data_IF_397922265147
#
_entry.id   IF_397922265147
#
_cell.length_a   1.000
_cell.length_b   1.000
_cell.length_c   1.000
_cell.angle_alpha   90.00
_cell.angle_beta   90.00
_cell.angle_gamma   90.00
#
_symmetry.space_group_name_H-M   'P 1'
#
loop_
_entity.id
_entity.type
_entity.pdbx_description
1 polymer ?
#
# COMPACT_ATOMS: atom_id res chain seq x y z
N UNK A 1 32.57 5.13 -33.19
CA UNK A 1 32.15 6.39 -32.06
C UNK A 1 31.37 7.12 -32.39
N UNK A 2 30.15 6.65 -33.06
CA UNK A 2 28.67 7.75 -32.94
C UNK A 2 28.28 8.26 -31.71
N UNK A 3 28.82 9.29 -31.26
CA UNK A 3 27.90 9.95 -30.16
C UNK A 3 26.39 9.81 -30.48
N UNK A 4 25.61 8.97 -29.93
CA UNK A 4 24.23 9.31 -30.11
C UNK A 4 23.62 10.54 -29.56
N UNK A 5 24.09 11.52 -30.03
CA UNK A 5 23.16 12.81 -29.43
C UNK A 5 22.55 12.69 -28.38
N UNK A 6 22.48 12.47 -27.16
CA UNK A 6 21.03 12.72 -26.02
C UNK A 6 20.81 14.11 -26.23
N UNK A 7 19.63 14.31 -27.49
CA UNK A 7 19.36 16.17 -26.83
C UNK A 7 18.63 15.82 -25.70
N UNK A 8 19.18 16.58 -24.90
CA UNK A 8 18.82 17.10 -24.04
C UNK A 8 17.68 17.94 -23.88
N UNK A 9 15.94 17.24 -24.27
CA UNK A 9 15.31 18.47 -24.92
C UNK A 9 14.41 18.30 -23.68
N UNK A 10 14.58 17.41 -22.90
CA UNK A 10 13.31 17.81 -21.42
C UNK A 10 13.92 17.80 -20.12
N UNK A 11 14.96 18.93 -19.94
CA UNK A 11 15.16 19.53 -18.95
C UNK A 11 14.38 20.56 -18.29
N UNK A 12 13.95 20.73 -17.18
CA UNK A 12 13.14 21.63 -16.19
C UNK A 12 12.77 22.91 -17.12
N UNK A 13 13.96 23.13 -18.02
CA UNK A 13 13.86 24.51 -18.29
C UNK A 13 13.51 24.76 -19.77
N UNK A 14 12.83 23.15 -20.30
CA UNK A 14 12.02 23.89 -21.63
C UNK A 14 10.78 23.18 -21.46
N UNK A 15 10.28 23.68 -20.05
CA UNK A 15 8.90 23.31 -19.72
C UNK A 15 7.38 24.54 -19.88
N UNK A 16 6.67 24.44 -20.74
CA UNK A 16 6.09 25.44 -20.65
C UNK A 16 4.98 26.03 -19.62
N UNK A 17 4.28 26.77 -19.53
CA UNK A 17 3.02 26.73 -18.60
C UNK A 17 1.95 25.87 -17.82
N UNK A 18 1.99 25.10 -19.54
CA UNK A 18 1.25 24.29 -19.76
C UNK A 18 1.31 23.24 -18.99
N UNK A 19 2.61 22.32 -19.07
CA UNK A 19 3.31 21.63 -18.48
C UNK A 19 3.48 21.37 -16.85
N UNK A 20 3.60 22.70 -16.19
CA UNK A 20 3.22 22.67 -15.09
C UNK A 20 1.85 22.23 -14.03
N UNK A 21 0.81 22.85 -14.80
CA UNK A 21 -0.67 21.90 -15.11
C UNK A 21 -1.03 20.77 -14.71
N UNK A 22 0.16 19.74 -15.84
CA UNK A 22 0.34 18.70 -15.92
C UNK A 22 0.77 17.39 -14.63
N UNK A 23 2.02 18.52 -14.22
CA UNK A 23 2.88 17.86 -13.23
C UNK A 23 2.06 18.51 -11.99
N UNK A 24 0.73 19.19 -11.94
CA UNK A 24 0.17 19.17 -10.76
C UNK A 24 -0.65 18.15 -10.65
N UNK A 25 -1.16 17.98 -11.78
CA UNK A 25 -2.23 16.92 -11.80
C UNK A 25 -1.55 15.54 -11.61
N UNK A 26 -0.29 15.11 -12.14
CA UNK A 26 0.53 13.78 -12.21
C UNK A 26 0.77 14.22 -10.41
N UNK A 27 1.04 15.01 -9.98
CA UNK A 27 1.59 15.04 -8.21
C UNK A 27 0.32 15.05 -7.24
N UNK A 28 -0.66 15.17 -7.73
CA UNK A 28 -2.13 15.21 -7.00
C UNK A 28 -2.90 13.87 -7.63
N UNK A 29 -3.14 13.35 -8.61
CA UNK A 29 -3.26 11.67 -8.44
C UNK A 29 -2.49 10.93 -7.84
N UNK A 30 -1.03 11.10 -7.67
CA UNK A 30 0.12 10.66 -7.03
C UNK A 30 -0.50 10.53 -5.15
N UNK A 31 -0.37 11.61 -5.09
CA UNK A 31 -0.23 11.59 -3.63
C UNK A 31 -1.72 11.35 -3.07
N UNK A 32 -2.49 12.23 -3.40
CA UNK A 32 -4.36 12.12 -3.35
C UNK A 32 -4.31 10.97 -2.84
N UNK A 33 -4.69 9.67 -3.75
CA UNK A 33 -4.95 8.33 -2.88
C UNK A 33 -4.34 7.90 -1.20
N UNK A 34 -2.95 8.41 -0.92
CA UNK A 34 -1.87 8.01 0.04
C UNK A 34 -2.97 9.12 1.35
N UNK A 35 -3.20 10.63 1.01
CA UNK A 35 -3.94 11.39 1.72
C UNK A 35 -5.17 10.69 1.83
N UNK A 36 -5.94 10.15 1.27
CA UNK A 36 -7.20 9.44 1.79
C UNK A 36 -7.50 8.18 2.89
N UNK A 37 -6.04 7.52 2.11
CA UNK A 37 -5.68 6.16 3.03
C UNK A 37 -5.65 6.77 4.34
N UNK A 38 -4.72 7.57 4.58
CA UNK A 38 -3.61 8.21 6.23
C UNK A 38 -5.44 8.78 7.02
N UNK A 39 -6.44 9.27 5.57
CA UNK A 39 -7.21 10.05 6.91
C UNK A 39 -8.36 8.91 7.41
N UNK A 40 -8.82 7.96 6.61
CA UNK A 40 -9.58 6.72 6.79
C UNK A 40 -8.46 5.85 7.46
N UNK A 41 -7.82 5.29 7.45
CA UNK A 41 -6.68 4.38 7.74
C UNK A 41 -7.05 3.47 7.13
N UNK A 42 -7.09 3.41 6.18
CA UNK A 42 -6.71 2.40 5.26
C UNK A 42 -5.63 1.93 4.54
N UNK A 43 -5.27 0.75 3.92
CA UNK A 43 -4.68 0.17 3.59
C UNK A 43 -3.74 1.12 2.49
N UNK A 44 -2.53 1.15 3.08
CA UNK A 44 -1.04 1.66 1.80
C UNK A 44 -0.87 1.44 0.72
N UNK A 45 -1.33 -0.02 0.58
CA UNK A 45 -0.61 -0.97 -0.47
C UNK A 45 -1.99 -0.62 -1.43
N UNK A 46 -3.14 -0.81 -1.06
CA UNK A 46 -3.85 -0.51 -2.24
C UNK A 46 -4.50 0.79 -2.60
N UNK A 47 -3.38 2.05 -2.04
CA UNK A 47 -3.41 3.53 -2.20
C UNK A 47 -2.29 3.39 -2.96
N UNK A 48 -1.71 2.76 -3.32
CA UNK A 48 -0.53 2.59 -4.28
C UNK A 48 -1.30 1.77 -5.36
N UNK A 49 -1.87 1.65 -5.41
CA UNK A 49 -2.71 0.50 -6.54
C UNK A 49 -3.24 1.55 -7.30
N UNK A 50 -4.01 2.31 -6.06
CA UNK A 50 -4.99 3.35 -7.02
C UNK A 50 -4.27 4.23 -7.73
N UNK A 51 -2.93 5.16 -6.74
CA UNK A 51 -2.06 5.90 -7.15
C UNK A 51 -1.89 5.72 -8.78
N UNK A 52 -0.78 4.83 -8.72
CA UNK A 52 -0.26 3.47 -10.19
C UNK A 52 -1.75 3.59 -11.31
N UNK A 53 -2.77 3.28 -11.02
CA UNK A 53 -4.15 2.93 -12.24
C UNK A 53 -4.14 4.46 -12.68
N UNK A 54 -4.13 5.58 -11.57
CA UNK A 54 -4.84 7.06 -12.07
C UNK A 54 -3.17 8.08 -12.76
N UNK A 55 -2.13 7.41 -12.00
CA UNK A 55 -1.05 7.58 -13.04
C UNK A 55 -1.18 6.93 -14.75
N UNK A 56 -1.43 6.46 -14.65
CA UNK A 56 -1.56 5.42 -15.84
C UNK A 56 -3.07 6.12 -16.74
N UNK A 57 -4.19 6.95 -15.99
CA UNK A 57 -5.05 7.25 -16.67
C UNK A 57 -4.15 8.26 -17.13
N UNK A 58 -4.02 9.30 -16.52
CA UNK A 58 -3.31 10.71 -16.74
C UNK A 58 -2.18 10.46 -18.09
N UNK A 59 -1.50 9.44 -17.85
CA UNK A 59 -0.48 9.20 -19.32
C UNK A 59 -1.03 8.70 -20.37
N UNK A 60 -2.32 8.12 -20.23
CA UNK A 60 -3.36 7.48 -21.55
C UNK A 60 -4.09 8.75 -22.29
N UNK A 61 -4.50 9.75 -20.96
CA UNK A 61 -5.11 10.41 -21.79
C UNK A 61 -3.98 11.85 -22.65
N UNK A 62 -2.90 12.19 -21.72
CA UNK A 62 -1.78 12.70 -22.26
C UNK A 62 -1.80 11.92 -24.03
N UNK A 63 -1.07 11.12 -23.80
CA UNK A 63 -1.35 10.21 -25.16
C UNK A 63 -2.31 10.13 -26.11
N UNK A 64 -3.46 9.97 -25.97
CA UNK A 64 -4.64 10.18 -26.72
C UNK A 64 -4.73 11.55 -27.19
N UNK A 65 -5.21 12.51 -26.52
CA UNK A 65 -5.46 13.88 -26.61
C UNK A 65 -3.86 14.71 -27.31
N UNK A 66 -2.57 14.06 -27.86
CA UNK A 66 -1.66 14.33 -28.05
C UNK A 66 -1.93 15.50 -29.41
N UNK A 67 -2.00 16.70 -29.15
CA UNK A 67 -2.21 17.66 -30.33
C UNK A 67 -0.98 19.20 -29.80
N UNK A 68 -1.03 19.97 -30.17
CA UNK A 68 -0.21 21.42 -30.56
C UNK A 68 -0.02 21.68 -28.89
N UNK A 69 -0.97 21.71 -28.21
CA UNK A 69 -1.67 22.07 -27.27
C UNK A 69 -1.20 21.56 -26.22
N UNK A 70 -0.60 20.13 -25.80
CA UNK A 70 -0.56 19.23 -24.90
C UNK A 70 0.80 17.86 -24.94
N UNK A 71 1.65 18.95 -26.12
CA UNK A 71 3.44 17.81 -26.14
C UNK A 71 4.01 17.79 -24.94
N UNK A 72 3.42 17.71 -23.78
CA UNK A 72 3.85 17.05 -22.14
C UNK A 72 4.24 15.47 -22.35
N UNK A 73 5.66 15.11 -22.44
CA UNK A 73 5.96 13.76 -22.58
C UNK A 73 6.43 13.69 -21.07
N UNK A 74 5.67 12.52 -20.10
CA UNK A 74 6.20 12.50 -18.41
C UNK A 74 7.17 11.61 -18.25
N UNK A 75 7.12 10.56 -19.62
CA UNK A 75 8.02 9.66 -19.88
C UNK A 75 9.55 10.32 -19.51
N UNK A 76 9.55 11.42 -20.53
CA UNK A 76 11.24 11.83 -20.73
C UNK A 76 11.35 12.50 -19.18
N UNK A 77 10.37 13.53 -18.99
CA UNK A 77 10.58 13.92 -17.52
C UNK A 77 10.77 13.08 -16.30
N UNK A 78 10.23 12.28 -15.79
CA UNK A 78 10.11 11.78 -14.94
C UNK A 78 10.33 10.15 -14.73
N UNK A 79 11.22 9.66 -15.77
CA UNK A 79 12.13 8.60 -16.15
C UNK A 79 13.25 7.85 -15.42
N UNK A 80 13.58 7.11 -14.91
CA UNK A 80 15.19 6.61 -15.04
C UNK A 80 15.70 6.52 -16.18
N UNK A 81 17.01 7.39 -16.63
CA UNK A 81 17.73 6.92 -17.66
C UNK A 81 19.24 6.72 -17.28
N UNK A 82 19.17 5.54 -17.45
CA UNK A 82 20.85 5.69 -16.91
C UNK A 82 21.79 6.50 -17.02
N UNK A 83 22.14 6.71 -18.40
CA UNK A 83 23.34 7.88 -18.58
C UNK A 83 23.38 9.61 -18.11
N UNK A 84 22.27 9.56 -17.80
CA UNK A 84 21.84 10.85 -16.78
C UNK A 84 22.55 10.56 -15.58
N UNK A 85 22.62 9.37 -15.26
CA UNK A 85 23.22 9.77 -13.84
C UNK A 85 25.07 8.91 -13.59
N UNK A 86 25.55 8.70 -14.55
CA UNK A 86 26.63 7.93 -14.60
C UNK A 86 27.53 9.25 -15.30
N UNK A 87 27.34 10.06 -16.96
CA UNK A 87 27.97 10.41 -17.63
C UNK A 87 28.05 11.81 -16.95
N UNK A 88 29.61 12.12 -16.87
CA UNK A 88 30.33 12.84 -16.47
C UNK A 88 29.94 14.65 -16.40
N UNK A 89 29.42 14.78 -17.53
CA UNK A 89 28.48 16.52 -17.58
C UNK A 89 27.09 16.03 -17.09
N UNK A 90 26.08 15.21 -16.55
CA UNK A 90 25.22 15.31 -16.08
C UNK A 90 25.24 14.78 -14.58
N UNK A 91 26.20 13.49 -14.50
CA UNK A 91 26.33 12.84 -13.55
C UNK A 91 26.18 13.94 -11.85
N UNK A 92 25.51 13.96 -10.88
CA UNK A 92 25.44 14.44 -9.87
C UNK A 92 24.75 15.96 -9.68
N UNK A 93 23.67 16.07 -11.16
CA UNK A 93 22.82 17.54 -11.18
C UNK A 93 21.48 17.00 -10.09
N UNK A 94 21.64 17.79 -9.52
CA UNK A 94 20.46 17.40 -8.20
C UNK A 94 19.33 17.45 -8.83
N UNK A 95 19.31 18.40 -9.97
CA UNK A 95 17.68 18.83 -10.64
C UNK A 95 16.98 17.20 -11.86
N UNK A 96 18.32 16.28 -11.21
CA UNK A 96 17.73 15.24 -12.04
C UNK A 96 17.58 13.80 -10.80
N UNK A 97 17.63 14.55 -9.83
CA UNK A 97 17.65 13.06 -8.46
C UNK A 97 16.01 13.00 -8.62
N UNK A 98 15.18 13.43 -8.92
CA UNK A 98 13.64 13.14 -8.91
C UNK A 98 13.26 12.23 -9.84
N UNK A 99 14.13 11.59 -10.50
CA UNK A 99 13.53 10.50 -11.39
C UNK A 99 14.00 9.26 -10.30
N UNK A 100 14.93 8.74 -10.09
CA UNK A 100 14.78 7.86 -8.77
C UNK A 100 13.37 7.59 -7.94
N UNK A 101 12.76 8.33 -7.77
CA UNK A 101 11.87 8.07 -7.12
C UNK A 101 10.48 8.53 -7.89
N UNK A 102 10.59 9.25 -9.21
CA UNK A 102 9.24 9.37 -10.16
C UNK A 102 9.01 8.16 -11.00
N UNK A 103 10.08 7.69 -11.70
CA UNK A 103 9.81 5.93 -12.56
C UNK A 103 9.15 5.64 -12.03
N UNK A 104 8.93 5.39 -10.20
CA UNK A 104 8.07 4.18 -9.97
C UNK A 104 6.62 4.53 -10.52
N UNK A 105 5.84 5.22 -11.07
CA UNK A 105 4.51 5.79 -11.24
C UNK A 105 4.39 5.52 -12.68
N UNK A 106 5.50 5.81 -13.65
CA UNK A 106 5.31 5.65 -14.81
C UNK A 106 5.04 4.51 -15.29
N UNK A 107 4.79 3.74 -16.39
CA UNK A 107 4.05 2.65 -17.01
C UNK A 107 3.93 3.14 -18.76
N UNK A 108 4.77 2.17 -19.30
CA UNK A 108 4.53 1.98 -20.70
C UNK A 108 3.39 1.78 -21.11
N UNK A 109 2.47 1.06 -20.52
CA UNK A 109 0.80 0.28 -21.01
C UNK A 109 0.14 -0.01 -20.02
N UNK A 110 -0.93 -0.40 -20.28
CA UNK A 110 -1.91 -1.10 -19.56
C UNK A 110 -1.49 -2.14 -18.64
N UNK A 111 -1.07 -3.45 -19.76
CA UNK A 111 -0.39 -4.54 -19.02
C UNK A 111 0.71 -4.31 -18.36
N UNK A 112 1.64 -3.53 -18.58
CA UNK A 112 2.77 -3.15 -17.51
C UNK A 112 2.11 -2.94 -16.34
N UNK A 113 1.56 -1.60 -16.08
CA UNK A 113 0.52 -1.43 -15.00
C UNK A 113 -0.11 -2.33 -13.91
N UNK A 114 -1.15 -3.00 -15.16
CA UNK A 114 -1.63 -4.16 -14.47
C UNK A 114 -1.05 -5.50 -13.94
N UNK A 115 0.10 -6.05 -14.23
CA UNK A 115 0.38 -6.23 -13.82
C UNK A 115 1.43 -6.60 -13.14
N UNK A 116 1.87 -5.02 -12.22
CA UNK A 116 2.54 -4.40 -11.32
C UNK A 116 1.70 -4.52 -9.98
N UNK A 117 0.37 -3.83 -10.50
CA UNK A 117 -1.08 -3.75 -9.34
C UNK A 117 -1.32 -5.05 -9.08
N UNK A 118 -1.15 -5.76 -9.75
CA UNK A 118 -1.80 -7.46 -9.14
C UNK A 118 -1.15 -7.79 -7.81
N UNK A 119 0.63 -7.86 -8.53
CA UNK A 119 1.39 -8.09 -7.32
C UNK A 119 1.43 -7.16 -5.95
N UNK A 120 1.03 -6.15 -5.96
CA UNK A 120 1.00 -5.15 -5.19
C UNK A 120 -0.30 -5.60 -4.60
N UNK A 121 -1.40 -5.94 -5.18
CA UNK A 121 -2.63 -5.65 -4.38
C UNK A 121 -2.81 -7.13 -3.60
N UNK A 122 -2.29 -8.39 -4.33
CA UNK A 122 -2.15 -9.46 -4.25
C UNK A 122 -0.92 -10.09 -3.21
N UNK A 123 0.24 -9.61 -3.36
CA UNK A 123 1.14 -9.86 -2.48
C UNK A 123 1.29 -8.81 -1.28
N UNK A 124 1.12 -7.58 -1.24
CA UNK A 124 1.37 -6.34 -1.14
C UNK A 124 0.68 -6.18 0.04
N UNK A 125 -0.66 -6.35 0.35
CA UNK A 125 -1.71 -6.06 1.03
C UNK A 125 -1.55 -6.87 2.21
N UNK A 126 -1.77 -8.50 1.91
CA UNK A 126 -1.02 -9.12 3.70
C UNK A 126 0.15 -8.67 4.02
N UNK A 127 1.22 -8.55 3.14
CA UNK A 127 2.50 -7.97 3.47
C UNK A 127 2.24 -6.57 4.64
N UNK A 128 1.61 -5.85 3.96
CA UNK A 128 1.45 -4.70 4.75
C UNK A 128 0.23 -5.13 5.93
N UNK A 129 -0.44 -6.30 6.16
CA UNK A 129 -0.72 -6.65 7.47
C UNK A 129 0.23 -7.21 8.24
N UNK A 130 1.22 -7.47 8.30
CA UNK A 130 2.24 -8.37 8.79
C UNK A 130 3.27 -7.11 9.22
N UNK A 131 3.81 -5.83 8.34
CA UNK A 131 4.24 -5.27 8.61
C UNK A 131 3.97 -3.82 8.91
N UNK A 132 2.71 -3.73 9.05
CA UNK A 132 1.98 -2.07 8.92
C UNK A 132 2.39 -1.07 8.54
N UNK A 133 1.58 -0.45 7.92
CA UNK A 133 1.85 0.38 6.56
C UNK A 133 3.15 1.45 6.65
N UNK A 134 4.02 1.60 7.80
CA UNK A 134 4.99 2.64 7.62
C UNK A 134 6.30 1.76 7.23
N UNK A 135 6.50 0.21 7.45
CA UNK A 135 6.94 -0.76 7.47
C UNK A 135 6.71 -1.22 6.04
N UNK A 136 6.01 -1.29 5.09
CA UNK A 136 5.54 -1.69 4.44
C UNK A 136 6.11 -0.36 3.03
N UNK A 137 5.80 0.87 3.43
CA UNK A 137 6.12 1.67 2.52
C UNK A 137 7.66 1.59 1.97
N UNK A 138 8.40 1.53 3.23
CA UNK A 138 9.73 1.37 3.73
C UNK A 138 10.58 0.08 2.31
N UNK A 139 9.67 -0.84 2.71
CA UNK A 139 9.71 -2.56 1.95
C UNK A 139 9.86 -1.92 0.38
N UNK A 140 8.74 -1.03 0.01
CA UNK A 140 8.43 -1.07 -0.83
C UNK A 140 9.58 0.61 -2.05
N UNK A 141 9.89 1.15 -1.21
CA UNK A 141 10.85 2.50 -1.47
C UNK A 141 11.95 1.68 -1.83
N UNK A 142 12.50 0.69 -0.82
CA UNK A 142 13.99 -0.03 -0.95
C UNK A 142 14.21 -0.98 -2.76
N UNK A 143 12.65 -1.28 -2.21
CA UNK A 143 12.72 -2.49 -3.74
C UNK A 143 12.17 -1.37 -5.10
N UNK A 144 12.81 -0.01 -4.63
CA UNK A 144 12.07 0.30 -6.19
C UNK A 144 13.62 0.66 -5.98
N UNK A 145 14.32 1.34 -5.08
CA UNK A 145 15.63 2.42 -5.10
C UNK A 145 16.63 1.26 -5.40
N UNK A 146 16.56 0.19 -5.20
CA UNK A 146 17.59 -0.94 -5.33
C UNK A 146 17.47 -1.77 -6.45
N UNK A 147 15.91 -2.12 -7.55
CA UNK A 147 15.73 -2.13 -8.76
C UNK A 147 16.45 -1.02 -9.85
N UNK A 148 16.37 0.44 -8.96
CA UNK A 148 17.03 1.34 -10.23
C UNK A 148 18.49 1.37 -9.55
N UNK A 149 18.90 1.26 -8.72
CA UNK A 149 20.44 1.82 -9.05
C UNK A 149 20.68 0.08 -9.63
N UNK A 150 20.40 -1.26 -10.17
CA UNK A 150 20.79 -2.10 -10.34
C UNK A 150 20.79 -1.90 -11.55
N UNK A 151 19.80 -1.74 -12.36
CA UNK A 151 19.84 -1.18 -13.87
C UNK A 151 20.30 0.19 -14.22
N UNK A 152 20.41 0.89 -13.51
CA UNK A 152 22.09 2.03 -13.75
C UNK A 152 23.02 1.53 -13.50
N UNK A 153 23.83 0.90 -12.69
CA UNK A 153 24.93 -0.23 -12.51
C UNK A 153 25.16 -1.10 -13.77
N UNK A 154 24.20 -1.34 -14.03
CA UNK A 154 24.21 -2.94 -15.09
C UNK A 154 24.01 -2.34 -16.81
N UNK A 155 23.48 -1.16 -16.91
CA UNK A 155 23.48 -0.41 -18.12
C UNK A 155 23.72 0.70 -18.29
N UNK A 156 25.33 1.57 -17.78
CA UNK A 156 25.73 2.90 -17.34
C UNK A 156 25.64 3.46 -18.89
N UNK A 157 25.77 2.67 -20.12
CA UNK A 157 25.41 4.04 -20.88
C UNK A 157 24.64 3.87 -22.00
N UNK A 158 23.01 3.62 -20.96
CA UNK A 158 22.02 3.43 -21.38
C UNK A 158 21.00 4.53 -21.65
N UNK A 159 20.70 5.48 -23.15
CA UNK A 159 19.64 6.50 -22.87
C UNK A 159 18.36 5.43 -22.95
N UNK A 160 17.81 4.66 -22.64
CA UNK A 160 16.87 4.04 -22.61
C UNK A 160 15.78 4.35 -21.77
N UNK A 161 14.99 4.63 -21.37
CA UNK A 161 13.80 5.70 -20.59
C UNK A 161 13.45 3.61 -19.38
N UNK A 162 13.57 3.60 -17.98
CA UNK A 162 13.56 2.66 -17.13
C UNK A 162 12.33 3.32 -16.35
N UNK A 163 11.32 2.31 -16.14
CA UNK A 163 9.83 3.02 -15.93
C UNK A 163 9.17 2.17 -15.53
N UNK A 164 8.79 2.01 -14.15
CA UNK A 164 7.22 0.78 -13.75
C UNK A 164 7.86 1.20 -12.14
N UNK A 165 6.83 -0.10 -11.41
CA UNK A 165 6.67 0.08 -10.23
C UNK A 165 7.34 -1.60 -9.85
N UNK A 166 7.80 -2.13 -10.95
CA UNK A 166 7.76 -3.64 -10.75
C UNK A 166 9.40 -3.86 -9.69
N UNK A 167 10.47 -3.21 -9.79
CA UNK A 167 11.64 -3.23 -8.80
C UNK A 167 10.41 -3.41 -7.74
N UNK A 168 10.16 -2.14 -6.92
CA UNK A 168 9.08 -2.39 -5.73
C UNK A 168 8.74 -3.60 -5.52
N UNK A 169 7.27 -4.29 -6.72
CA UNK A 169 6.86 -5.49 -6.62
C UNK A 169 7.51 -6.81 -6.49
N UNK A 170 8.48 -6.77 -6.91
CA UNK A 170 9.75 -7.81 -6.92
C UNK A 170 10.83 -7.05 -5.23
N UNK A 171 10.37 -6.27 -4.64
CA UNK A 171 11.27 -6.16 -3.52
C UNK A 171 10.02 -6.56 -2.34
N UNK A 172 8.65 -6.13 -2.71
CA UNK A 172 7.75 -6.97 -1.89
C UNK A 172 7.74 -8.74 -1.82
N UNK A 173 8.08 -9.32 -2.92
CA UNK A 173 8.40 -10.30 -3.08
C UNK A 173 9.47 -10.87 -1.73
N UNK A 174 10.41 -10.32 -1.82
CA UNK A 174 11.99 -10.28 -1.50
C UNK A 174 11.79 -10.11 0.10
N UNK A 175 11.01 -9.04 0.69
CA UNK A 175 10.89 -8.87 2.06
C UNK A 175 9.89 -10.00 2.25
N UNK A 176 8.96 -10.50 1.61
CA UNK A 176 7.65 -11.78 2.20
C UNK A 176 8.50 -12.68 2.34
N UNK A 177 9.59 -12.99 1.24
CA UNK A 177 10.28 -14.54 1.08
C UNK A 177 11.20 -14.14 2.43
N UNK A 178 11.69 -13.16 2.97
CA UNK A 178 12.71 -13.29 4.20
C UNK A 178 11.99 -13.30 4.96
N UNK A 179 11.01 -12.99 5.13
CA UNK A 179 10.24 -12.87 7.10
C UNK A 179 9.17 -13.92 7.13
N UNK A 180 8.21 -14.26 6.04
CA UNK A 180 7.35 -14.91 6.12
C UNK A 180 7.17 -15.64 4.83
N UNK A 181 8.31 -16.93 4.65
CA UNK A 181 8.85 -17.60 3.41
C UNK A 181 7.13 -18.82 3.39
N UNK A 182 6.79 -19.22 4.46
CA UNK A 182 5.77 -20.10 4.42
C UNK A 182 4.02 -19.70 4.32
N UNK A 183 3.82 -18.27 4.24
CA UNK A 183 2.78 -17.81 4.43
C UNK A 183 2.32 -18.33 3.07
N UNK A 184 0.61 -18.34 2.89
CA UNK A 184 0.01 -18.64 1.75
C UNK A 184 -0.66 -17.96 1.20
N UNK A 185 -0.60 -17.28 0.40
CA UNK A 185 -1.59 -15.67 -0.30
C UNK A 185 -2.03 -16.48 -1.57
N UNK A 186 -2.76 -15.65 -1.46
CA UNK A 186 -3.91 -16.20 -3.38
C UNK A 186 -2.72 -15.32 -4.61
N UNK A 187 -2.64 -16.11 -5.00
CA UNK A 187 -1.43 -15.39 -6.67
C UNK A 187 -2.19 -16.65 -7.65
N UNK A 188 -2.01 -15.98 -8.72
CA UNK A 188 -2.27 -16.41 -10.07
C UNK A 188 -0.82 -16.84 -10.53
N UNK A 189 -0.67 -18.36 -10.05
CA UNK A 189 0.61 -19.00 -10.86
C UNK A 189 0.42 -20.68 -11.38
N UNK A 190 0.97 -20.65 -12.63
CA UNK A 190 0.80 -21.70 -13.69
C UNK A 190 -0.88 -21.84 -13.75
N UNK A 191 -1.71 -20.70 -14.65
CA UNK A 191 -2.73 -20.77 -14.61
C UNK A 191 -3.78 -21.22 -13.64
N UNK A 192 -3.41 -21.48 -12.37
CA UNK A 192 -4.17 -21.50 -11.38
C UNK A 192 -4.17 -20.37 -10.37
N UNK A 193 -5.59 -19.66 -9.60
CA UNK A 193 -5.10 -19.05 -8.84
C UNK A 193 -6.04 -19.82 -7.66
N UNK A 194 -5.08 -20.03 -6.41
CA UNK A 194 -4.40 -20.38 -5.33
C UNK A 194 -3.91 -19.81 -4.15
N UNK A 195 -4.05 -20.19 -3.16
CA UNK A 195 -3.28 -20.05 -2.02
C UNK A 195 -2.02 -20.80 -2.33
N UNK A 196 -0.78 -19.60 -2.62
CA UNK A 196 0.26 -20.73 -2.59
C UNK A 196 1.35 -20.26 -1.09
N UNK A 197 2.47 -21.02 -1.08
CA UNK A 197 3.46 -20.48 -0.54
C UNK A 197 4.34 -19.63 -0.86
N UNK A 198 4.34 -18.40 -0.37
CA UNK A 198 5.34 -17.12 -0.61
C UNK A 198 6.61 -17.70 -1.05
N UNK A 199 7.31 -18.69 -0.79
CA UNK A 199 8.59 -18.91 -1.08
C UNK A 199 8.47 -19.47 -2.48
N UNK A 200 7.65 -19.96 -2.89
CA UNK A 200 7.17 -20.79 -4.22
C UNK A 200 7.06 -19.88 -5.09
N UNK A 201 5.87 -18.75 -4.83
CA UNK A 201 5.84 -17.75 -5.83
C UNK A 201 7.14 -16.64 -5.85
N UNK A 202 7.64 -16.53 -5.34
CA UNK A 202 9.12 -15.54 -4.81
C UNK A 202 9.97 -16.34 -6.24
N UNK A 203 10.40 -17.77 -5.94
CA UNK A 203 10.82 -18.29 -6.38
C UNK A 203 10.63 -18.38 -7.98
N UNK A 204 9.24 -18.93 -8.77
CA UNK A 204 9.39 -18.99 -9.78
C UNK A 204 8.83 -17.54 -10.33
N UNK A 205 8.98 -16.80 -9.27
CA UNK A 205 8.89 -15.54 -10.54
C UNK A 205 10.02 -14.80 -10.62
N UNK A 206 10.78 -14.84 -9.48
CA UNK A 206 12.36 -14.78 -10.03
C UNK A 206 13.11 -15.31 -11.06
N UNK A 207 13.06 -16.66 -10.71
CA UNK A 207 13.17 -17.84 -11.49
C UNK A 207 13.19 -17.57 -13.64
N UNK A 208 11.64 -17.16 -13.61
CA UNK A 208 11.45 -16.31 -15.01
C UNK A 208 12.27 -15.58 -15.02
N UNK A 209 12.49 -14.46 -14.35
CA UNK A 209 13.29 -13.25 -15.08
C UNK A 209 14.69 -13.76 -14.77
N UNK A 210 15.44 -14.80 -14.40
CA UNK A 210 16.89 -15.09 -14.29
C UNK A 210 17.24 -15.87 -15.83
N UNK A 211 16.18 -16.36 -16.05
CA UNK A 211 15.87 -17.38 -17.20
C UNK A 211 15.49 -16.42 -18.46
N UNK A 212 14.83 -15.48 -18.81
CA UNK A 212 14.48 -14.52 -19.56
C UNK A 212 16.11 -13.60 -19.62
N UNK A 213 16.43 -13.60 -18.66
CA UNK A 213 17.74 -12.53 -19.01
C UNK A 213 19.17 -13.72 -19.68
N UNK A 214 18.98 -15.16 -19.40
CA UNK A 214 19.91 -16.32 -19.87
C UNK A 214 19.48 -16.00 -20.71
N UNK A 215 18.40 -16.59 -21.54
CA UNK A 215 17.49 -16.51 -22.94
C UNK A 215 18.03 -15.70 -23.94
N UNK A 216 17.85 -14.22 -23.31
CA UNK A 216 18.58 -12.89 -24.30
C UNK A 216 20.03 -12.93 -24.42
N UNK A 217 20.71 -12.93 -23.00
CA UNK A 217 22.04 -13.14 -23.26
C UNK A 217 22.68 -14.21 -24.05
N UNK A 218 21.81 -15.28 -24.50
CA UNK A 218 22.45 -17.19 -24.83
C UNK A 218 22.00 -16.70 -26.46
N UNK A 219 21.40 -15.39 -26.78
CA UNK A 219 20.76 -15.13 -28.36
C UNK A 219 19.49 -16.22 -28.30
N UNK A 220 19.14 -16.79 -27.59
CA UNK A 220 17.78 -17.98 -28.07
C UNK A 220 16.79 -16.98 -27.86
N UNK A 221 16.88 -16.06 -26.90
CA UNK A 221 15.11 -14.56 -27.47
C UNK A 221 15.99 -13.82 -27.66
N UNK A 222 14.92 -13.08 -28.61
CA UNK A 222 14.86 -11.93 -29.16
C UNK A 222 15.61 -10.59 -28.20
N UNK A 223 15.58 -9.45 -28.56
CA UNK A 223 15.92 -8.49 -27.59
C UNK A 223 14.11 -7.63 -26.58
N UNK A 224 14.59 -7.62 -25.04
CA UNK A 224 13.41 -7.76 -24.22
C UNK A 224 13.40 -5.97 -23.63
N UNK A 225 12.07 -5.63 -23.71
CA UNK A 225 11.86 -3.89 -23.27
C UNK A 225 11.74 -4.34 -21.77
N UNK A 226 12.15 -5.11 -21.35
CA UNK A 226 12.18 -5.19 -19.86
C UNK A 226 13.22 -5.42 -18.96
N UNK A 227 13.30 -4.23 -17.99
CA UNK A 227 14.41 -4.04 -16.78
C UNK A 227 15.14 -4.80 -16.05
N UNK A 228 15.18 -6.28 -16.65
CA UNK A 228 15.16 -7.47 -15.67
C UNK A 228 15.91 -7.32 -14.59
N UNK A 229 17.23 -6.36 -14.83
CA UNK A 229 18.33 -6.49 -13.95
C UNK A 229 17.64 -5.53 -12.41
N UNK A 230 16.50 -4.49 -12.67
CA UNK A 230 15.80 -3.96 -11.53
C UNK A 230 15.16 -4.49 -11.11
N UNK A 231 14.09 -6.01 -11.75
CA UNK A 231 13.55 -6.58 -10.62
C UNK A 231 15.07 -7.43 -9.75
N UNK A 232 15.54 -8.13 -10.13
CA UNK A 232 17.09 -8.94 -9.29
C UNK A 232 17.45 -7.45 -8.03
N UNK A 233 17.82 -6.27 -8.63
CA UNK A 233 17.92 -5.63 -7.97
C UNK A 233 17.12 -6.01 -6.72
N UNK A 234 16.19 -4.83 -7.21
CA UNK A 234 15.02 -4.73 -5.93
C UNK A 234 14.67 -5.74 -5.37
N UNK A 235 14.32 -6.91 -5.22
CA UNK A 235 14.31 -8.27 -4.91
C UNK A 235 15.28 -8.43 -3.99
N UNK A 236 16.56 -8.06 -4.01
CA UNK A 236 17.88 -8.75 -3.26
C UNK A 236 18.06 -7.49 -2.16
N UNK A 237 18.34 -6.28 -2.58
CA UNK A 237 18.10 -4.84 -1.58
C UNK A 237 16.77 -4.91 -0.79
N UNK A 238 15.58 -5.18 -0.82
CA UNK A 238 14.19 -5.61 0.40
C UNK A 238 14.53 -6.60 0.88
N UNK A 239 14.86 -8.15 0.73
CA UNK A 239 15.07 -9.27 1.14
C UNK A 239 16.41 -8.98 1.67
N UNK A 240 17.56 -8.54 2.05
CA UNK A 240 18.56 -8.27 2.71
C UNK A 240 18.34 -7.56 3.98
N UNK A 241 17.09 -6.19 3.29
CA UNK A 241 16.73 -5.09 4.82
C UNK A 241 15.10 -5.46 5.45
N UNK A 242 14.50 -6.92 4.69
CA UNK A 242 13.54 -6.92 5.56
C UNK A 242 13.21 -7.52 6.92
N UNK A 243 14.32 -8.44 7.54
CA UNK A 243 13.84 -8.77 8.54
C UNK A 243 14.58 -7.77 9.28
N UNK A 244 15.44 -6.65 9.68
CA UNK A 244 15.75 -5.60 10.84
C UNK A 244 14.62 -4.58 10.63
N UNK A 245 13.84 -3.92 9.17
CA UNK A 245 12.85 -3.50 9.16
C UNK A 245 11.19 -4.33 9.72
N UNK A 246 11.27 -5.29 9.88
CA UNK A 246 10.13 -6.00 10.35
C UNK A 246 10.05 -6.54 11.76
N UNK A 247 11.35 -5.79 12.24
CA UNK A 247 11.53 -6.16 13.62
C UNK A 247 10.75 -5.18 14.40
N UNK A 248 9.69 -5.18 15.69
CA UNK A 248 8.41 -5.13 16.04
C UNK A 248 7.67 -4.73 15.47
N UNK A 249 7.01 -5.25 13.81
CA UNK A 249 6.08 -5.36 12.98
C UNK A 249 4.85 -5.82 13.40
N UNK A 250 3.85 -5.91 13.60
CA UNK A 250 2.63 -6.24 14.35
C UNK A 250 2.35 -7.76 14.51
N UNK A 251 2.79 -8.56 13.24
CA UNK A 251 3.07 -10.06 13.05
C UNK A 251 4.64 -9.94 13.45
N UNK A 252 4.76 -11.43 14.59
CA UNK A 252 6.29 -11.95 14.19
C UNK A 252 6.96 -12.58 13.50
N UNK A 253 8.04 -12.59 13.27
CA UNK A 253 9.10 -13.16 11.97
C UNK A 253 8.44 -14.88 12.09
N UNK A 254 8.63 -15.10 11.03
CA UNK A 254 8.40 -17.08 10.72
C UNK A 254 7.37 -17.54 11.30
N UNK A 255 6.41 -16.77 11.64
CA UNK A 255 5.54 -17.11 12.56
C UNK A 255 4.21 -17.87 11.47
N UNK A 256 3.80 -18.43 10.71
CA UNK A 256 2.92 -18.98 9.57
C UNK A 256 1.65 -18.86 10.04
N UNK A 257 0.69 -17.74 9.36
CA UNK A 257 -0.29 -17.52 9.92
C UNK A 257 -1.10 -18.45 8.90
N UNK A 258 -2.58 -18.49 9.92
CA UNK A 258 -3.23 -19.01 8.16
C UNK A 258 -3.88 -18.56 7.42
N UNK A 259 -4.35 -18.68 5.99
CA UNK A 259 -4.43 -18.43 5.33
C UNK A 259 -5.25 -17.16 5.02
N UNK A 260 -4.24 -16.44 4.45
CA UNK A 260 -5.47 -14.83 4.12
C UNK A 260 -6.46 -15.07 2.98
N UNK A 261 -8.00 -15.56 3.34
CA UNK A 261 -8.76 -15.79 2.22
C UNK A 261 -9.56 -14.44 2.34
N UNK A 262 -10.71 -14.27 1.16
CA UNK A 262 -11.54 -12.96 1.48
C UNK A 262 -12.19 -13.38 2.98
N UNK A 263 -12.35 -14.09 3.78
CA UNK A 263 -12.81 -15.00 4.73
C UNK A 263 -12.21 -14.23 6.06
N UNK A 264 -11.16 -14.61 5.99
CA UNK A 264 -9.92 -13.56 6.90
C UNK A 264 -9.95 -12.37 7.33
N UNK A 265 -10.25 -11.37 5.83
CA UNK A 265 -10.41 -10.33 6.40
C UNK A 265 -11.42 -9.84 6.59
N UNK A 266 -12.79 -10.35 6.47
CA UNK A 266 -13.90 -10.15 7.32
C UNK A 266 -13.89 -10.62 8.60
N UNK A 267 -12.88 -11.55 9.20
CA UNK A 267 -12.77 -12.19 10.27
C UNK A 267 -11.60 -11.13 11.28
N UNK A 268 -10.85 -10.78 10.54
CA UNK A 268 -9.27 -10.02 10.82
C UNK A 268 -10.24 -8.98 11.09
N UNK A 269 -11.33 -8.10 10.21
CA UNK A 269 -12.02 -6.70 10.74
C UNK A 269 -12.69 -6.99 12.29
N UNK A 270 -13.57 -8.23 12.20
CA UNK A 270 -14.56 -8.32 12.78
C UNK A 270 -13.40 -9.00 13.92
N UNK A 271 -12.44 -9.31 14.29
CA UNK A 271 -11.57 -9.28 15.74
C UNK A 271 -10.94 -8.90 16.19
N UNK A 272 -10.80 -7.73 15.46
CA UNK A 272 -9.95 -6.55 15.92
C UNK A 272 -11.16 -5.73 16.61
N UNK A 273 -12.45 -5.29 15.95
CA UNK A 273 -13.47 -4.88 16.44
C UNK A 273 -14.06 -5.13 17.79
N UNK A 274 -14.21 -6.58 17.45
CA UNK A 274 -14.41 -7.23 19.18
C UNK A 274 -13.45 -7.13 19.94
N UNK A 275 -12.17 -6.97 19.74
CA UNK A 275 -11.33 -6.68 20.32
C UNK A 275 -10.81 -5.39 21.33
N UNK A 276 -11.76 -4.18 20.68
CA UNK A 276 -12.31 -2.34 20.93
C UNK A 276 -13.13 -2.26 21.34
N UNK A 277 -14.10 -3.33 21.47
CA UNK A 277 -15.50 -3.47 22.08
C UNK A 277 -15.56 -2.77 23.83
N UNK A 278 -14.86 -2.55 24.59
CA UNK A 278 -14.37 -2.11 26.07
C UNK A 278 -14.92 -3.36 26.89
N UNK A 279 -14.79 -3.04 28.10
CA UNK A 279 -15.09 -3.78 29.23
C UNK A 279 -16.43 -3.36 29.73
N UNK A 280 -17.13 -4.17 30.05
CA UNK A 280 -18.73 -3.88 30.63
C UNK A 280 -18.52 -3.96 32.05
N UNK A 281 -17.75 -3.97 32.99
CA UNK A 281 -17.23 -4.33 34.37
C UNK A 281 -17.88 -2.53 34.77
N UNK A 282 -16.85 -1.68 34.46
CA UNK A 282 -16.97 -0.50 35.23
C UNK A 282 -17.84 0.70 34.31
N UNK A 283 -19.38 0.02 34.77
CA UNK A 283 -20.59 0.78 34.35
C UNK A 283 -20.56 2.37 34.94
N UNK A 284 -20.84 3.58 34.20
CA UNK A 284 -20.85 5.16 34.84
C UNK A 284 -21.61 5.02 35.82
N UNK A 285 -22.95 4.61 35.42
CA UNK A 285 -23.67 4.51 36.70
C UNK A 285 -23.56 3.93 37.45
N UNK A 286 -22.58 2.83 38.20
CA UNK A 286 -21.98 2.43 39.45
C UNK A 286 -21.16 3.52 39.74
N UNK A 287 -20.26 4.29 38.79
CA UNK A 287 -19.18 4.83 39.14
C UNK A 287 -19.74 6.32 39.76
N UNK A 288 -20.95 6.65 39.25
CA UNK A 288 -21.20 7.91 39.66
C UNK A 288 -21.99 7.65 41.24
N UNK A 289 -21.87 6.26 41.79
CA UNK A 289 -22.81 6.20 43.06
C UNK A 289 -24.71 6.06 42.32
N UNK A 290 -25.00 6.33 41.16
CA UNK A 290 -26.81 6.31 41.17
C UNK A 290 -26.62 4.48 40.12
N UNK A 291 -27.01 3.32 40.80
CA UNK A 291 -26.58 2.10 39.77
C UNK A 291 -27.51 2.52 39.08
N UNK A 292 -28.29 1.05 38.07
CA UNK A 292 -29.10 1.07 37.52
C UNK A 292 -30.22 0.06 37.84
N UNK A 293 -31.46 0.56 37.74
CA UNK A 293 -32.41 0.10 38.79
C UNK A 293 -33.72 -0.52 37.31
N UNK A 294 -34.96 -1.76 37.97
CA UNK A 294 -35.75 -1.57 37.06
C UNK A 294 -35.31 -2.18 36.21
N UNK A 295 -35.89 -1.76 34.90
CA UNK A 295 -35.43 -2.03 32.90
C UNK A 295 -34.51 -2.13 33.03
N UNK A 296 -33.57 -0.85 32.93
CA UNK A 296 -32.37 -0.63 32.75
C UNK A 296 -30.90 -1.60 33.64
N UNK A 297 -31.70 -1.72 34.64
CA UNK A 297 -30.55 -3.02 35.37
C UNK A 297 -30.87 -4.34 34.47
N UNK A 298 -31.89 -4.85 33.77
CA UNK A 298 -32.17 -6.03 33.35
C UNK A 298 -31.53 -5.97 32.33
N UNK A 299 -31.76 -4.81 31.23
CA UNK A 299 -30.84 -4.56 30.23
C UNK A 299 -29.48 -4.48 30.51
N UNK A 300 -28.71 -3.98 31.63
CA UNK A 300 -27.42 -3.86 31.32
C UNK A 300 -26.83 -5.62 31.83
N UNK A 301 -27.97 -6.21 32.31
CA UNK A 301 -27.21 -7.41 32.81
C UNK A 301 -27.67 -8.42 31.76
N UNK A 302 -28.50 -8.48 30.33
CA UNK A 302 -28.08 -9.18 29.66
C UNK A 302 -27.60 -8.47 28.44
N UNK A 303 -27.06 -7.36 28.37
CA UNK A 303 -25.96 -7.06 27.78
C UNK A 303 -24.11 -7.71 28.08
N UNK A 304 -24.31 -7.81 29.40
CA UNK A 304 -22.99 -8.70 30.11
C UNK A 304 -23.07 -9.98 29.79
N UNK A 305 -24.72 -10.88 29.20
CA UNK A 305 -24.23 -12.10 29.37
C UNK A 305 -24.14 -12.29 27.78
N UNK A 306 -24.39 -11.55 27.25
CA UNK A 306 -25.21 -11.89 25.35
C UNK A 306 -24.42 -11.07 24.32
N UNK A 307 -23.79 -9.83 24.87
CA UNK A 307 -23.28 -8.90 24.42
C UNK A 307 -21.74 -9.23 24.16
N UNK A 308 -21.64 -10.54 23.83
CA UNK A 308 -19.90 -10.95 23.42
C UNK A 308 -19.64 -10.95 21.99
N UNK A 309 -20.96 -10.67 21.16
CA UNK A 309 -20.55 -10.11 19.45
C UNK A 309 -21.00 -8.76 18.90
N UNK A 310 -20.10 -8.14 18.30
CA UNK A 310 -20.36 -6.72 17.71
C UNK A 310 -22.31 -6.47 17.63
N UNK A 311 -22.84 -7.18 16.61
CA UNK A 311 -23.94 -7.06 16.04
C UNK A 311 -24.70 -6.91 17.51
N UNK A 312 -24.84 -7.84 18.64
CA UNK A 312 -26.00 -8.55 19.89
C UNK A 312 -25.54 -7.04 21.19
N UNK A 313 -24.21 -6.68 20.78
CA UNK A 313 -23.80 -5.72 21.85
C UNK A 313 -24.35 -4.53 21.44
N UNK A 314 -24.16 -4.58 20.20
CA UNK A 314 -24.53 -2.78 19.31
C UNK A 314 -26.43 -2.69 19.83
N UNK A 315 -26.93 -3.71 19.78
CA UNK A 315 -28.35 -3.76 19.83
C UNK A 315 -28.96 -3.53 21.62
N UNK A 316 -27.93 -4.32 22.42
CA UNK A 316 -27.99 -3.41 23.53
C UNK A 316 -27.74 -2.56 24.29
N UNK A 317 -26.33 -1.84 23.87
CA UNK A 317 -26.26 -0.65 24.23
C UNK A 317 -27.10 0.44 23.36
N UNK A 318 -28.25 0.58 22.06
CA UNK A 318 -28.63 1.12 21.89
C UNK A 318 -30.55 1.29 22.87
N UNK A 319 -30.53 0.14 22.84
CA UNK A 319 -31.85 -0.26 24.15
C UNK A 319 -31.49 -0.10 25.32
N UNK A 320 -30.25 -0.03 25.98
CA UNK A 320 -29.92 0.50 27.11
C UNK A 320 -29.98 2.09 27.08
N UNK A 321 -29.45 2.87 25.65
CA UNK A 321 -29.36 4.58 25.67
C UNK A 321 -30.89 4.79 26.08
N UNK A 322 -32.06 4.29 25.63
CA UNK A 322 -33.10 4.73 25.32
C UNK A 322 -33.84 4.35 26.69
N UNK A 323 -33.75 3.62 27.67
CA UNK A 323 -33.97 3.18 29.06
C UNK A 323 -32.60 4.07 30.30
N UNK A 324 -31.59 4.86 30.03
CA UNK A 324 -31.15 5.39 30.73
C UNK A 324 -30.43 7.51 30.33
N UNK A 325 -30.30 7.25 31.57
CA UNK A 325 -30.04 9.23 31.38
C UNK A 325 -28.70 9.26 32.02
N UNK A 326 -27.76 10.36 31.19
CA UNK A 326 -26.60 10.48 31.63
C UNK A 326 -26.56 11.02 33.96
N UNK A 327 -25.40 10.25 34.37
CA UNK A 327 -25.81 10.01 35.62
C UNK A 327 -24.97 11.54 36.12
N UNK A 328 -24.04 12.21 35.55
CA UNK A 328 -23.79 13.41 35.83
C UNK A 328 -24.78 14.65 35.76
N UNK A 329 -24.80 14.37 34.51
CA UNK A 329 -26.07 15.64 34.32
C UNK A 329 -27.38 15.80 33.37
N UNK A 330 -28.06 14.28 33.68
CA UNK A 330 -29.05 13.84 33.83
C UNK A 330 -29.60 14.43 32.19
N UNK A 331 -28.71 14.47 31.53
CA UNK A 331 -28.90 14.74 29.81
C UNK A 331 -29.21 12.98 29.32
N UNK A 332 -29.58 13.15 28.03
CA UNK A 332 -29.64 12.22 26.97
C UNK A 332 -28.44 11.31 26.92
N UNK A 333 -28.86 10.14 26.83
CA UNK A 333 -27.66 8.99 26.48
C UNK A 333 -27.66 8.66 25.09
N UNK A 334 -26.97 8.75 24.11
CA UNK A 334 -26.66 8.91 22.75
C UNK A 334 -25.55 7.49 22.51
N UNK A 335 -26.59 6.25 21.87
CA UNK A 335 -25.35 5.31 20.87
C UNK A 335 -24.93 6.02 19.76
N UNK A 336 -23.56 5.90 19.88
CA UNK A 336 -22.34 6.48 18.87
C UNK A 336 -21.58 4.81 18.30
N UNK A 337 -21.91 5.07 16.90
CA UNK A 337 -21.16 3.97 16.09
C UNK A 337 -19.51 5.19 15.78
N UNK A 338 -18.39 4.47 16.48
CA UNK A 338 -16.83 4.61 16.57
C UNK A 338 -16.15 3.94 16.04
N UNK A 339 -15.47 3.65 14.94
CA UNK A 339 -14.76 2.89 14.05
C UNK A 339 -15.25 1.29 14.23
N UNK A 340 -16.54 1.30 14.01
CA UNK A 340 -17.01 -0.04 13.76
C UNK A 340 -17.67 -0.77 15.51
N UNK A 341 -17.73 0.03 16.50
CA UNK A 341 -18.26 -0.45 17.88
C UNK A 341 -19.48 0.71 18.10
N UNK A 342 -19.96 0.46 18.82
CA UNK A 342 -20.93 0.85 19.46
C UNK A 342 -20.43 1.73 20.92
N UNK A 343 -20.33 2.80 21.33
CA UNK A 343 -19.82 3.61 22.70
C UNK A 343 -21.19 4.11 22.96
N UNK A 344 -21.92 4.59 24.22
CA UNK A 344 -22.54 5.52 24.95
C UNK A 344 -21.97 6.97 25.49
N UNK A 345 -22.41 7.37 24.99
CA UNK A 345 -21.66 8.80 24.95
C UNK A 345 -23.17 9.66 25.68
N UNK A 346 -22.80 11.09 26.93
CA UNK A 346 -23.75 12.00 27.06
C UNK A 346 -23.95 13.20 25.62
N UNK A 347 -25.52 13.37 25.37
CA UNK A 347 -25.51 14.14 24.77
C UNK A 347 -25.32 15.55 24.63
N UNK A 348 -24.77 15.97 26.31
CA UNK A 348 -24.13 17.02 26.67
C UNK A 348 -22.46 17.49 26.40
N UNK A 349 -22.20 16.23 27.04
CA UNK A 349 -20.59 16.59 27.19
C UNK A 349 -20.31 15.28 27.17
N UNK A 350 -19.03 14.35 26.57
CA UNK A 350 -18.49 13.42 26.25
C UNK A 350 -17.77 13.22 27.83
N UNK A 351 -17.14 14.34 28.49
CA UNK A 351 -16.36 14.22 29.74
C UNK A 351 -17.18 13.62 31.13
N UNK A 352 -19.00 13.84 30.25
CA UNK A 352 -19.98 12.90 31.94
C UNK A 352 -19.92 11.92 31.40
N UNK A 353 -19.30 10.97 29.97
CA UNK A 353 -19.61 9.65 30.13
C UNK A 353 -19.29 9.28 28.16
N UNK A 354 -18.67 8.37 28.49
CA UNK A 354 -18.18 7.78 27.16
C UNK A 354 -17.55 6.19 27.84
N UNK A 355 -18.48 5.09 27.18
CA UNK A 355 -18.57 3.48 27.86
C UNK A 355 -19.32 2.87 26.79
N UNK A 356 -18.92 1.70 26.63
CA UNK A 356 -17.93 0.92 27.01
C UNK A 356 -16.21 1.85 26.83
#
# INVERSE_FOLDING_TARGET
MASVGFDSDVTWSYLETTDYVWIAILLAVTVGPFIAAARNETSIALAMVLSLLLVMFVQFALSTFDSELFGFEPIHLFSVIPVIFTDSSTAGDPSQFHRIFTAAWLHADWIHVLGNVLVIALAGVPLEQRLGARRWLAVYALGFIGGNLAWIASHPDSGVPAIGASGAAFGILGAYMACWPEDKIEFPLVFLIRAWPVWLIAFVRLGLEVFQMYSVQSGTAGETNIAHMAHVGGFFLAYALARPIARGAPSPLDESGQPATGASRAEAVRSQATARMGGLKNDPWTGAGKPLQGQAARILTRLREEGDELETRRAWLEELAEHTICPVCEGEVLPIMDRGVCELRCGISVRHMRWP
#
